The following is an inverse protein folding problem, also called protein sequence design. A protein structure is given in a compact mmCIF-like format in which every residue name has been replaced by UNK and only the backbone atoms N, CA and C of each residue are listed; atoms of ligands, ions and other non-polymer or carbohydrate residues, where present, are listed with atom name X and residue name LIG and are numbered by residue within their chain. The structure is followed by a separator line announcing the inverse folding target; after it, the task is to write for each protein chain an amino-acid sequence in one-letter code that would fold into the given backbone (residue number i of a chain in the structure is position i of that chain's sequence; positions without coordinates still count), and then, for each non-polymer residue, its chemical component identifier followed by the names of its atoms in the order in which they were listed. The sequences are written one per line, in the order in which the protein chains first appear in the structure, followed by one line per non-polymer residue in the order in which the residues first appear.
data_IF_691311503942
#
_entry.id   IF_691311503942
#
_cell.length_a   1.000
_cell.length_b   1.000
_cell.length_c   1.000
_cell.angle_alpha   90.00
_cell.angle_beta   90.00
_cell.angle_gamma   90.00
#
_symmetry.space_group_name_H-M   'P 1'
#
loop_
_entity.id
_entity.type
_entity.pdbx_description
1 polymer ?
#
# COMPACT_ATOMS: atom_id res chain seq x y z
N UNK A 1 21.26 3.83 -41.87
CA UNK A 1 22.04 2.47 -41.38
C UNK A 1 22.81 2.80 -40.50
N UNK A 2 22.48 2.48 -39.28
CA UNK A 2 23.90 1.70 -38.38
C UNK A 2 23.54 1.43 -37.35
N UNK A 3 23.48 -0.30 -37.29
CA UNK A 3 23.52 -0.84 -36.02
C UNK A 3 24.13 -0.71 -35.18
N UNK A 4 23.40 -0.56 -33.78
CA UNK A 4 24.39 -1.20 -32.63
C UNK A 4 23.80 -2.40 -31.96
N UNK A 5 24.50 -3.21 -31.67
CA UNK A 5 24.49 -4.61 -31.00
C UNK A 5 24.01 -5.03 -29.88
N UNK A 6 23.41 -5.66 -29.83
CA UNK A 6 22.56 -6.79 -28.36
C UNK A 6 23.67 -7.74 -28.41
N UNK A 7 24.72 -7.10 -27.01
CA UNK A 7 25.26 -8.70 -26.55
C UNK A 7 25.47 -8.55 -24.66
N UNK A 8 25.42 -9.29 -24.06
CA UNK A 8 24.50 -9.86 -22.78
C UNK A 8 25.72 -8.63 -22.07
N UNK A 9 25.37 -8.37 -20.67
CA UNK A 9 26.19 -7.99 -19.28
C UNK A 9 25.10 -8.57 -18.41
N UNK A 10 25.39 -8.88 -17.53
CA UNK A 10 24.83 -9.71 -16.28
C UNK A 10 24.12 -8.89 -15.46
N UNK A 11 22.87 -9.16 -14.85
CA UNK A 11 21.87 -8.53 -14.02
C UNK A 11 22.51 -7.50 -13.18
N UNK A 12 22.90 -6.37 -13.16
CA UNK A 12 23.63 -5.56 -12.48
C UNK A 12 22.45 -4.82 -11.35
N UNK A 13 22.93 -5.72 -10.08
CA UNK A 13 22.41 -4.96 -8.65
C UNK A 13 21.86 -4.22 -8.73
N UNK A 14 21.27 -3.33 -8.51
CA UNK A 14 20.71 -2.08 -8.57
C UNK A 14 21.49 -1.40 -7.04
N UNK A 15 22.80 -0.60 -7.31
CA UNK A 15 23.48 -0.25 -6.01
C UNK A 15 22.73 1.08 -5.31
N UNK A 16 22.20 1.06 -4.13
CA UNK A 16 21.57 2.25 -3.90
C UNK A 16 22.10 2.46 -2.35
N UNK A 17 23.01 3.81 -2.03
CA UNK A 17 23.52 4.58 -0.85
C UNK A 17 23.05 4.74 0.09
N UNK A 18 22.31 3.60 1.14
CA UNK A 18 22.37 3.71 2.09
C UNK A 18 23.26 3.47 3.25
N UNK A 19 22.74 4.66 4.40
CA UNK A 19 23.68 4.77 5.07
C UNK A 19 24.10 3.26 6.26
N UNK A 20 25.53 2.66 6.69
CA UNK A 20 25.99 1.81 7.15
C UNK A 20 24.69 1.30 8.50
N UNK A 21 23.96 0.59 7.91
CA UNK A 21 22.71 0.36 8.94
C UNK A 21 21.52 -0.81 7.94
N UNK A 22 21.30 -0.03 7.24
CA UNK A 22 20.43 -0.83 6.27
C UNK A 22 20.43 -2.05 5.53
N UNK A 23 18.98 -3.17 4.93
CA UNK A 23 19.38 -3.96 4.38
C UNK A 23 18.95 -3.80 2.78
N UNK A 24 20.48 -3.76 2.20
CA UNK A 24 20.61 -3.54 0.71
C UNK A 24 20.51 -4.60 -0.03
N UNK A 25 19.33 -5.75 0.38
CA UNK A 25 19.04 -7.23 -0.06
C UNK A 25 18.19 -7.25 -0.87
N UNK A 26 19.04 -7.59 -2.15
CA UNK A 26 18.23 -8.21 -3.64
C UNK A 26 17.99 -9.65 -3.39
N UNK A 27 18.29 -10.46 -2.28
CA UNK A 27 18.13 -11.81 -1.96
C UNK A 27 17.39 -12.56 -0.97
N UNK A 28 16.76 -12.97 -0.96
CA UNK A 28 16.05 -13.66 0.50
C UNK A 28 16.94 -14.47 1.67
N UNK A 29 18.22 -14.97 0.50
CA UNK A 29 19.41 -15.97 1.54
C UNK A 29 19.54 -14.98 2.15
N UNK A 30 20.12 -13.91 1.65
CA UNK A 30 21.18 -12.81 2.26
C UNK A 30 20.19 -11.72 3.31
N UNK A 31 18.59 -12.34 3.19
CA UNK A 31 17.89 -11.47 4.07
C UNK A 31 17.40 -12.34 5.29
N UNK A 32 17.64 -13.36 5.43
CA UNK A 32 17.46 -14.47 6.48
C UNK A 32 18.41 -14.55 7.19
N UNK A 33 19.72 -14.61 6.65
CA UNK A 33 20.83 -14.49 7.28
C UNK A 33 20.81 -13.08 7.97
N UNK A 34 20.56 -12.00 7.21
CA UNK A 34 21.21 -10.36 7.95
C UNK A 34 19.74 -10.16 9.36
N UNK A 35 18.69 -11.28 9.14
CA UNK A 35 17.92 -10.93 10.57
C UNK A 35 18.30 -12.11 11.32
N UNK A 36 18.97 -13.20 10.75
CA UNK A 36 19.37 -14.38 11.93
C UNK A 36 20.24 -13.55 12.78
N UNK A 37 21.16 -12.94 12.30
CA UNK A 37 22.47 -12.00 12.86
C UNK A 37 22.44 -11.25 13.91
N UNK A 38 20.68 -10.78 13.73
CA UNK A 38 20.12 -10.12 14.74
C UNK A 38 19.13 -10.37 15.86
N UNK A 39 19.21 -11.79 16.21
CA UNK A 39 18.19 -12.70 16.41
C UNK A 39 16.60 -12.35 16.22
N UNK A 40 17.10 -12.20 15.24
CA UNK A 40 14.94 -12.12 14.46
C UNK A 40 14.77 -14.43 14.38
N UNK A 41 14.11 -14.84 14.86
CA UNK A 41 13.85 -16.01 14.61
C UNK A 41 12.69 -15.96 13.74
N UNK A 42 13.06 -16.60 12.29
CA UNK A 42 12.03 -16.78 11.22
C UNK A 42 11.57 -18.04 11.21
N UNK A 43 11.03 -18.60 11.99
CA UNK A 43 10.91 -20.31 12.33
C UNK A 43 9.47 -20.15 11.55
N UNK A 44 8.94 -18.58 12.11
CA UNK A 44 7.07 -18.62 11.67
C UNK A 44 6.80 -18.24 10.79
N UNK A 45 8.07 -17.80 9.71
CA UNK A 45 7.85 -17.46 8.36
C UNK A 45 7.26 -18.31 7.46
N UNK A 46 6.23 -17.73 6.65
CA UNK A 46 5.49 -18.48 5.44
C UNK A 46 4.39 -19.68 6.47
N UNK A 47 4.51 -19.53 7.53
CA UNK A 47 3.26 -20.53 7.87
C UNK A 47 2.14 -19.13 8.57
N UNK A 48 0.84 -20.22 8.47
CA UNK A 48 -0.22 -19.65 9.16
C UNK A 48 -0.34 -18.34 8.00
N UNK A 49 -1.02 -17.06 9.01
CA UNK A 49 -0.92 -16.01 8.51
C UNK A 49 0.24 -14.89 8.42
N UNK A 50 1.41 -15.36 8.53
CA UNK A 50 2.78 -14.99 8.55
C UNK A 50 3.19 -14.78 7.26
N UNK A 51 4.11 -13.69 6.62
CA UNK A 51 4.60 -13.76 5.28
C UNK A 51 5.78 -14.31 5.17
N UNK A 52 6.35 -14.78 4.14
CA UNK A 52 7.91 -15.35 3.92
C UNK A 52 8.78 -14.22 4.29
N UNK A 53 10.10 -15.04 4.19
CA UNK A 53 11.42 -13.85 3.87
C UNK A 53 11.62 -13.56 2.51
N UNK A 54 10.88 -14.39 1.15
CA UNK A 54 10.63 -14.05 -0.05
C UNK A 54 9.93 -12.91 0.08
N UNK A 55 8.69 -12.80 0.61
CA UNK A 55 7.83 -11.80 0.98
C UNK A 55 8.36 -10.29 0.99
N UNK A 56 9.29 -10.57 2.05
CA UNK A 56 9.50 -9.75 2.53
C UNK A 56 11.12 -9.06 1.64
N UNK A 57 11.81 -9.94 1.39
CA UNK A 57 12.80 -9.63 0.26
C UNK A 57 12.16 -8.81 -0.94
N UNK A 58 11.12 -9.27 -1.31
CA UNK A 58 10.09 -8.90 -2.39
C UNK A 58 9.36 -7.78 -2.35
N UNK A 59 8.65 -6.83 -1.12
CA UNK A 59 8.48 -5.44 -0.63
C UNK A 59 9.49 -4.81 -0.90
N UNK A 60 10.92 -5.59 -0.11
CA UNK A 60 12.17 -4.27 -0.36
C UNK A 60 12.40 -3.77 -1.59
N UNK A 61 12.62 -5.21 -2.43
CA UNK A 61 12.66 -5.17 -4.01
C UNK A 61 11.80 -3.99 -4.94
N UNK A 62 10.42 -4.18 -4.19
CA UNK A 62 9.53 -3.28 -5.04
C UNK A 62 9.72 -1.96 -4.68
N UNK A 63 10.04 -1.45 -3.81
CA UNK A 63 10.12 -0.34 -2.73
C UNK A 63 8.91 -0.20 -2.14
N UNK A 64 8.01 -1.47 -2.11
CA UNK A 64 6.81 -1.10 -0.97
C UNK A 64 7.30 -0.70 0.52
N UNK A 65 8.59 -1.50 0.88
CA UNK A 65 8.41 -1.21 2.01
C UNK A 65 10.49 -1.44 2.68
N UNK A 66 10.95 -0.83 3.53
CA UNK A 66 12.01 -0.63 3.97
C UNK A 66 12.61 -1.36 4.86
N UNK A 67 13.83 -1.33 5.13
CA UNK A 67 14.44 -2.58 6.45
C UNK A 67 15.03 -2.06 6.94
N UNK A 68 15.48 -1.57 8.19
CA UNK A 68 16.65 -0.80 9.06
C UNK A 68 16.83 -1.50 10.48
N UNK A 69 18.20 -1.90 10.83
CA UNK A 69 18.40 -2.10 12.22
C UNK A 69 18.99 -0.82 12.75
N UNK A 70 17.81 -0.58 14.06
CA UNK A 70 18.88 0.02 15.15
C UNK A 70 19.19 -0.26 16.19
N UNK A 71 20.46 -0.31 15.91
CA UNK A 71 22.01 -0.34 17.04
C UNK A 71 21.35 0.29 18.65
N UNK A 72 20.96 0.82 18.96
CA UNK A 72 20.92 1.65 19.90
C UNK A 72 19.62 0.53 20.48
N UNK A 73 18.92 0.64 20.26
CA UNK A 73 17.66 -0.25 20.73
C UNK A 73 17.75 -1.73 20.30
N UNK A 74 18.49 -2.18 19.55
CA UNK A 74 19.04 -3.79 19.11
C UNK A 74 17.89 -4.44 18.45
N UNK A 75 16.98 -3.91 17.43
CA UNK A 75 15.81 -3.67 17.32
C UNK A 75 15.83 -3.27 15.58
N UNK A 76 15.41 -4.66 15.07
CA UNK A 76 14.70 -4.37 13.06
C UNK A 76 13.73 -3.62 13.13
N UNK A 77 13.90 -2.59 12.05
CA UNK A 77 12.50 -2.27 11.88
C UNK A 77 12.20 -1.75 10.83
N UNK A 78 10.91 -2.70 9.96
CA UNK A 78 10.70 -2.45 9.25
C UNK A 78 9.53 -0.99 8.68
N UNK A 79 9.45 -0.06 7.78
CA UNK A 79 8.97 1.25 7.36
C UNK A 79 8.19 1.09 6.28
N UNK A 80 6.92 1.62 6.19
CA UNK A 80 5.94 1.20 5.25
C UNK A 80 5.43 2.71 4.99
N UNK A 81 5.18 3.15 3.73
CA UNK A 81 4.41 4.50 3.49
C UNK A 81 3.26 4.40 3.50
N UNK A 82 2.22 4.71 3.80
CA UNK A 82 0.74 4.53 3.28
C UNK A 82 -0.15 6.02 2.62
N UNK A 83 -0.68 5.52 1.50
CA UNK A 83 -1.41 6.84 1.72
C UNK A 83 -2.94 6.53 2.17
N UNK A 84 -3.61 7.20 2.81
CA UNK A 84 -4.83 7.07 3.17
C UNK A 84 -5.60 8.37 2.48
N UNK A 85 -6.42 7.91 1.76
CA UNK A 85 -7.72 9.33 1.13
C UNK A 85 -9.12 8.83 1.51
N UNK A 86 -9.20 10.19 2.40
CA UNK A 86 -10.66 10.40 2.69
C UNK A 86 -11.16 10.84 1.34
N UNK A 87 -12.22 10.08 0.65
CA UNK A 87 -13.02 10.24 -0.44
C UNK A 87 -14.25 10.88 0.06
N UNK A 88 -14.75 11.66 -0.11
CA UNK A 88 -15.45 12.65 0.59
C UNK A 88 -16.09 13.20 -1.19
N UNK A 89 -17.75 13.32 -0.64
CA UNK A 89 -18.38 13.49 -1.12
C UNK A 89 -19.54 15.07 -0.14
N UNK A 90 -19.54 16.33 -1.01
CA UNK A 90 -20.04 17.31 -0.51
C UNK A 90 -21.76 17.10 -0.91
N UNK A 91 -22.06 16.64 -2.15
CA UNK A 91 -23.69 16.47 -2.31
C UNK A 91 -24.62 15.83 -1.46
N UNK A 92 -23.99 14.80 -0.78
CA UNK A 92 -24.83 13.83 -0.14
C UNK A 92 -24.00 13.69 1.43
N UNK A 93 -22.79 14.61 1.66
CA UNK A 93 -21.64 15.15 2.89
C UNK A 93 -21.88 13.85 3.84
N UNK A 94 -21.22 12.72 2.81
CA UNK A 94 -20.94 11.40 3.46
C UNK A 94 -19.42 11.31 2.80
N UNK A 95 -18.47 10.45 3.50
CA UNK A 95 -17.11 9.92 2.92
C UNK A 95 -17.03 8.04 2.74
N UNK A 96 -16.30 8.14 1.88
CA UNK A 96 -16.14 6.44 1.34
C UNK A 96 -15.70 5.63 2.47
N UNK A 97 -15.72 4.63 2.52
CA UNK A 97 -15.40 3.34 3.38
C UNK A 97 -15.13 2.11 2.93
N UNK A 98 -14.28 1.53 2.88
CA UNK A 98 -13.61 0.22 2.93
C UNK A 98 -14.41 -0.83 3.75
N UNK A 99 -15.83 -1.12 3.57
CA UNK A 99 -16.85 -2.10 4.39
C UNK A 99 -15.81 -3.68 4.45
N UNK A 100 -15.51 -4.44 3.40
CA UNK A 100 -14.94 -5.46 3.97
C UNK A 100 -14.06 -5.93 1.97
N UNK A 101 -13.31 -6.85 2.47
CA UNK A 101 -12.74 -7.18 1.10
C UNK A 101 -12.75 -8.77 1.06
N UNK A 102 -12.93 -9.41 -0.29
CA UNK A 102 -13.21 -10.79 -0.32
C UNK A 102 -11.99 -11.16 -1.39
N UNK A 103 -11.17 -11.98 -0.69
CA UNK A 103 -9.62 -12.66 -0.94
C UNK A 103 -10.10 -13.40 -2.38
N UNK A 104 -9.43 -13.81 -3.21
CA UNK A 104 -9.05 -14.38 -4.25
C UNK A 104 -9.76 -15.64 -4.45
N UNK A 105 -9.30 -16.42 -2.84
CA UNK A 105 -9.66 -18.18 -2.51
C UNK A 105 -11.77 -17.68 -1.86
N UNK A 106 -12.35 -16.21 -1.77
CA UNK A 106 -13.25 -16.13 -1.88
C UNK A 106 -13.67 -15.75 0.00
N UNK A 107 -12.78 -15.84 0.91
CA UNK A 107 -12.91 -15.54 2.14
C UNK A 107 -12.80 -13.75 2.26
N UNK A 108 -14.03 -13.66 3.09
CA UNK A 108 -14.25 -12.38 3.59
C UNK A 108 -13.45 -11.52 4.53
N UNK A 109 -13.05 -10.67 4.80
CA UNK A 109 -12.34 -9.71 5.96
C UNK A 109 -13.17 -8.56 6.11
N UNK A 110 -13.51 -8.55 7.16
CA UNK A 110 -13.71 -7.41 7.75
C UNK A 110 -13.28 -6.00 7.92
N UNK A 111 -13.14 -4.83 7.47
CA UNK A 111 -12.20 -3.81 7.33
C UNK A 111 -12.61 -2.38 8.20
N UNK A 112 -13.76 -2.34 9.15
CA UNK A 112 -13.68 -1.45 10.14
C UNK A 112 -14.43 0.09 9.67
N UNK A 113 -14.76 0.04 7.86
CA UNK A 113 -15.26 1.06 7.43
C UNK A 113 -14.06 2.35 7.42
N UNK A 114 -12.91 1.54 7.08
CA UNK A 114 -11.37 2.55 6.92
C UNK A 114 -11.67 3.27 5.58
N UNK A 115 -10.78 3.90 5.80
CA UNK A 115 -10.65 4.87 4.13
C UNK A 115 -9.71 3.83 3.35
N UNK A 116 -9.85 4.70 1.97
CA UNK A 116 -9.23 3.52 0.85
C UNK A 116 -7.53 3.98 1.31
N UNK A 117 -6.34 3.14 1.57
CA UNK A 117 -5.32 2.38 2.01
C UNK A 117 -4.94 1.79 1.30
N UNK A 118 -3.54 2.67 0.45
CA UNK A 118 -2.10 1.97 -0.35
C UNK A 118 -1.22 2.05 0.30
N UNK A 119 -0.04 1.14 0.14
CA UNK A 119 1.02 1.46 0.45
C UNK A 119 1.85 2.24 -0.75
N UNK A 120 2.62 3.26 -0.20
CA UNK A 120 3.57 4.44 -1.22
C UNK A 120 4.29 3.45 -1.84
N UNK A 121 4.57 3.47 -2.87
CA UNK A 121 5.91 2.68 -3.32
C UNK A 121 7.32 3.67 -4.07
N UNK A 122 8.45 3.47 -3.25
CA UNK A 122 9.61 3.86 -4.10
C UNK A 122 9.28 5.31 -3.40
N UNK A 123 10.02 6.44 -4.69
CA UNK A 123 9.68 7.87 -4.75
C UNK A 123 8.65 8.45 -4.62
N UNK A 124 7.77 7.85 -5.04
CA UNK A 124 6.11 8.28 -5.70
C UNK A 124 6.24 9.67 -4.45
N UNK A 125 5.27 10.66 -5.36
CA UNK A 125 4.74 11.71 -4.73
C UNK A 125 3.00 11.13 -4.02
N UNK A 126 3.07 12.15 -3.50
CA UNK A 126 1.50 12.25 -3.13
C UNK A 126 0.49 12.30 -3.57
N UNK A 127 0.47 12.95 -4.97
CA UNK A 127 -0.43 12.80 -6.28
C UNK A 127 -0.40 11.88 -7.23
N UNK A 128 0.71 11.25 -7.41
CA UNK A 128 1.02 10.12 -8.42
C UNK A 128 0.37 8.46 -7.14
N UNK A 129 1.31 8.59 -5.78
CA UNK A 129 0.49 7.78 -5.41
C UNK A 129 -1.47 7.42 -5.12
N UNK A 130 -1.54 8.54 -5.14
CA UNK A 130 -2.92 9.00 -4.94
C UNK A 130 -4.11 8.32 -6.61
N UNK A 131 -3.37 9.10 -7.88
CA UNK A 131 -3.77 8.09 -8.86
C UNK A 131 -3.78 6.94 -9.22
N UNK A 132 -2.74 6.41 -8.86
CA UNK A 132 -2.54 4.94 -8.44
C UNK A 132 -3.35 3.95 -7.86
N UNK A 133 -3.53 4.82 -6.63
CA UNK A 133 -4.74 3.72 -6.09
C UNK A 133 -6.21 4.13 -6.10
N UNK A 134 -6.35 5.22 -6.74
CA UNK A 134 -7.28 5.32 -7.42
C UNK A 134 -8.12 4.49 -8.12
N UNK A 135 -7.03 4.17 -9.30
CA UNK A 135 -7.39 3.69 -10.55
C UNK A 135 -7.19 2.01 -10.16
N UNK A 136 -6.36 1.37 -9.14
CA UNK A 136 -5.91 0.14 -8.70
C UNK A 136 -7.78 0.01 -8.06
N UNK A 137 -7.88 0.41 -6.91
CA UNK A 137 -8.48 0.04 -6.13
C UNK A 137 -10.22 0.58 -6.74
N UNK A 138 -10.41 1.26 -7.47
CA UNK A 138 -11.75 2.33 -7.67
C UNK A 138 -12.09 2.20 -9.32
N UNK A 139 -10.88 1.89 -10.35
CA UNK A 139 -10.99 2.08 -11.46
C UNK A 139 -12.37 1.39 -12.29
N UNK A 140 -12.76 -0.11 -11.43
CA UNK A 140 -13.62 -0.63 -12.32
C UNK A 140 -15.05 0.01 -11.63
N UNK A 141 -15.05 0.79 -10.62
CA UNK A 141 -16.54 1.72 -10.76
C UNK A 141 -16.95 3.00 -11.00
N UNK A 142 -15.45 3.77 -11.89
CA UNK A 142 -15.78 5.09 -12.16
C UNK A 142 -16.51 5.18 -13.46
N UNK A 143 -17.23 6.12 -13.57
CA UNK A 143 -18.09 6.64 -14.36
C UNK A 143 -17.21 7.22 -15.42
N UNK A 144 -16.73 6.76 -16.42
CA UNK A 144 -15.76 7.59 -17.57
C UNK A 144 -16.69 8.33 -18.18
N UNK A 145 -17.27 9.02 -18.60
CA UNK A 145 -18.07 9.79 -19.45
C UNK A 145 -17.39 10.08 -20.98
N UNK A 146 -16.25 10.66 -20.76
CA UNK A 146 -15.37 11.09 -21.83
C UNK A 146 -13.95 10.46 -22.20
N UNK A 147 -13.57 10.41 -23.50
CA UNK A 147 -12.39 8.94 -24.13
C UNK A 147 -11.04 9.32 -23.63
N UNK A 148 -11.06 10.65 -23.08
CA UNK A 148 -9.94 10.81 -22.20
C UNK A 148 -9.40 9.97 -20.98
N UNK A 149 -10.34 9.45 -20.49
CA UNK A 149 -10.19 8.25 -19.99
C UNK A 149 -9.59 8.45 -18.05
N UNK A 150 -9.54 9.69 -18.12
CA UNK A 150 -9.01 9.73 -15.90
C UNK A 150 -9.97 10.16 -15.60
N UNK A 151 -10.23 9.72 -14.26
CA UNK A 151 -11.25 10.39 -13.41
C UNK A 151 -10.68 11.82 -12.93
N UNK A 152 -11.00 13.00 -12.78
CA UNK A 152 -10.90 13.82 -12.33
C UNK A 152 -10.83 13.81 -10.71
N UNK A 153 -9.51 14.04 -10.00
CA UNK A 153 -9.01 14.04 -8.37
C UNK A 153 -8.79 15.32 -8.29
N UNK A 154 -9.31 15.70 -7.11
CA UNK A 154 -9.11 16.83 -6.64
C UNK A 154 -9.08 16.93 -4.83
N UNK A 155 -7.67 17.34 -4.49
CA UNK A 155 -7.21 17.20 -3.49
C UNK A 155 -8.52 18.56 -2.86
N UNK A 156 -8.70 18.56 -1.40
CA UNK A 156 -9.77 19.42 -0.91
C UNK A 156 -9.25 19.75 0.29
N UNK A 157 -7.76 19.15 0.79
CA UNK A 157 -7.15 19.81 2.01
C UNK A 157 -6.03 19.59 2.43
N UNK A 158 -4.95 19.79 2.75
CA UNK A 158 -3.32 19.58 2.67
C UNK A 158 -3.41 17.96 3.11
N UNK A 159 -2.38 17.69 2.99
CA UNK A 159 -1.74 16.45 3.76
C UNK A 159 -1.23 16.37 5.35
N UNK A 160 -1.99 15.16 5.53
CA UNK A 160 -1.20 14.97 7.31
C UNK A 160 -0.50 13.93 7.05
N UNK A 161 0.36 13.68 8.01
CA UNK A 161 1.45 13.23 8.24
C UNK A 161 0.98 12.40 9.75
N UNK A 162 1.23 11.21 9.69
CA UNK A 162 1.08 10.65 11.28
C UNK A 162 2.55 9.34 11.08
N UNK A 163 2.56 9.18 11.75
CA UNK A 163 3.52 8.05 12.38
C UNK A 163 3.00 6.38 13.36
N UNK A 164 2.77 5.35 13.05
CA UNK A 164 2.51 4.36 14.10
C UNK A 164 3.70 3.81 13.88
N UNK A 165 3.28 2.85 15.25
CA UNK A 165 4.62 1.58 15.26
C UNK A 165 3.98 0.66 16.37
N UNK A 166 4.05 -0.42 15.60
CA UNK A 166 3.42 -1.76 16.33
C UNK A 166 4.80 -3.13 16.19
N UNK A 167 4.32 -4.32 16.60
CA UNK A 167 4.87 -5.24 15.88
C UNK A 167 4.36 -5.75 14.55
N UNK A 168 5.07 -6.23 13.93
CA UNK A 168 4.97 -6.55 12.77
C UNK A 168 3.67 -7.97 13.06
N UNK A 169 2.56 -8.30 12.44
CA UNK A 169 1.50 -9.40 12.43
C UNK A 169 2.30 -10.11 11.08
N UNK A 170 2.52 -9.85 9.96
CA UNK A 170 3.17 -10.59 8.60
C UNK A 170 4.60 -11.08 9.08
N UNK A 171 4.92 -9.93 10.11
CA UNK A 171 7.14 -10.99 10.10
C UNK A 171 6.83 -10.71 11.45
N UNK A 172 6.49 -11.94 12.30
CA UNK A 172 7.07 -11.74 13.83
C UNK A 172 8.13 -11.42 14.56
N UNK A 173 7.95 -10.77 15.39
CA UNK A 173 9.85 -10.21 15.90
C UNK A 173 10.20 -9.14 14.96
N UNK A 174 9.62 -8.63 14.42
CA UNK A 174 10.24 -7.48 13.13
C UNK A 174 8.94 -6.05 13.93
N UNK A 175 9.91 -5.31 14.65
CA UNK A 175 8.75 -3.89 14.18
C UNK A 175 8.67 -3.33 13.38
N UNK A 176 7.48 -2.80 13.01
CA UNK A 176 6.84 -1.88 11.80
C UNK A 176 6.48 -0.72 12.55
N UNK A 177 7.17 0.65 11.82
CA UNK A 177 6.69 1.79 11.88
C UNK A 177 5.47 2.08 9.90
N UNK A 178 4.46 2.50 10.38
CA UNK A 178 3.59 3.12 9.05
C UNK A 178 3.33 5.03 8.82
N UNK A 179 4.50 5.15 8.08
CA UNK A 179 4.61 6.63 7.84
C UNK A 179 3.04 6.96 7.31
N UNK A 180 2.04 7.41 7.81
CA UNK A 180 1.01 7.38 6.99
C UNK A 180 0.57 8.87 6.37
N UNK A 181 0.25 9.25 5.17
CA UNK A 181 -0.04 10.29 4.79
C UNK A 181 -1.82 9.59 4.01
N UNK A 182 -2.09 11.24 5.35
CA UNK A 182 -3.62 11.22 4.85
C UNK A 182 -3.99 12.41 4.47
N UNK A 183 -4.54 12.08 2.81
CA UNK A 183 -5.57 13.51 2.18
C UNK A 183 -6.99 13.18 2.23
N UNK A 184 -7.54 14.19 2.07
CA UNK A 184 -8.93 14.59 1.87
C UNK A 184 -9.19 14.46 -0.19
N UNK A 185 -10.12 14.07 -0.76
CA UNK A 185 -9.70 13.77 -1.99
C UNK A 185 -11.44 13.80 -2.39
N UNK A 186 -11.82 14.95 -3.75
CA UNK A 186 -13.38 14.59 -4.50
C UNK A 186 -12.82 13.63 -5.62
N UNK A 187 -13.29 12.65 -6.15
CA UNK A 187 -13.22 11.84 -7.44
C UNK A 187 -14.71 12.15 -8.32
N UNK A 188 -14.41 13.18 -9.23
CA UNK A 188 -15.24 13.46 -10.08
C UNK A 188 -16.41 12.28 -10.86
N UNK A 189 -16.01 11.38 -11.01
CA UNK A 189 -16.41 10.28 -12.14
C UNK A 189 -17.12 9.15 -10.89
N UNK A 190 -16.74 9.52 -9.89
CA UNK A 190 -17.34 8.33 -8.25
C UNK A 190 -18.71 9.08 -8.07
N UNK A 191 -19.97 8.30 -8.84
CA UNK A 191 -21.15 9.02 -7.88
C UNK A 191 -21.64 8.80 -6.17
N UNK A 192 -22.20 9.72 -6.12
CA UNK A 192 -22.18 8.92 -4.14
C UNK A 192 -23.21 8.28 -3.92
N UNK A 193 -24.07 7.74 -3.37
CA UNK A 193 -25.59 7.05 -3.42
C UNK A 193 -25.84 8.14 -1.55
N UNK A 194 -27.06 8.53 -1.73
CA UNK A 194 -27.21 9.44 -0.51
C UNK A 194 -27.16 8.46 0.78
N UNK A 195 -26.48 9.49 1.62
CA UNK A 195 -26.28 8.81 3.46
C UNK A 195 -27.63 8.20 4.01
N UNK A 196 -27.43 6.99 4.30
CA UNK A 196 -28.57 6.08 4.53
C UNK A 196 -29.09 5.32 3.70
N UNK A 197 -29.00 5.39 2.58
CA UNK A 197 -29.38 3.99 1.67
C UNK A 197 -28.89 2.81 1.73
N UNK A 198 -27.91 2.78 2.67
CA UNK A 198 -26.80 1.66 2.70
C UNK A 198 -26.16 0.83 1.99
N UNK A 199 -26.27 1.82 0.80
CA UNK A 199 -26.10 0.70 -1.10
C UNK A 199 -24.64 0.99 -0.95
N UNK A 200 -23.93 -0.62 -1.09
CA UNK A 200 -22.62 -0.90 -0.73
C UNK A 200 -22.45 -1.19 -2.62
N UNK A 201 -21.41 -0.62 -2.96
CA UNK A 201 -20.62 -1.32 -3.94
C UNK A 201 -19.73 -1.90 -4.05
N UNK A 202 -18.95 -2.70 -4.98
CA UNK A 202 -18.10 -3.67 -5.14
C UNK A 202 -16.72 -3.33 -6.35
N UNK A 203 -15.35 -2.82 -5.88
CA UNK A 203 -14.60 -3.10 -6.60
C UNK A 203 -13.84 -4.25 -7.17
N UNK A 204 -13.29 -4.46 -8.33
CA UNK A 204 -12.13 -5.47 -8.26
C UNK A 204 -11.20 -4.69 -9.01
N UNK A 205 -9.80 -5.73 -8.06
CA UNK A 205 -9.07 -5.45 -8.26
C UNK A 205 -8.22 -6.66 -9.28
N UNK A 206 -7.04 -6.53 -10.19
CA UNK A 206 -6.42 -7.70 -11.44
C UNK A 206 -5.91 -8.63 -10.65
N UNK A 207 -5.47 -8.70 -9.42
CA UNK A 207 -4.72 -9.41 -8.05
C UNK A 207 -6.16 -10.58 -8.37
N UNK A 208 -7.57 -10.14 -8.49
CA UNK A 208 -8.49 -10.88 -8.07
C UNK A 208 -8.88 -10.81 -6.64
N UNK A 209 -8.33 -9.33 -5.87
CA UNK A 209 -10.01 -9.18 -4.77
C UNK A 209 -10.86 -8.15 -5.07
N UNK A 210 -11.38 -8.26 -3.89
CA UNK A 210 -12.45 -7.46 -4.48
C UNK A 210 -12.68 -6.45 -2.61
N UNK A 211 -13.26 -5.41 -3.47
CA UNK A 211 -13.28 -4.60 -2.27
C UNK A 211 -14.98 -4.16 -2.25
N UNK A 212 -15.76 -4.10 -1.01
CA UNK A 212 -16.89 -3.83 -0.70
C UNK A 212 -16.90 -2.08 0.11
N UNK A 213 -17.52 -1.00 -0.95
CA UNK A 213 -17.32 0.13 -0.44
C UNK A 213 -18.82 0.40 0.09
N UNK A 214 -19.06 1.40 1.12
CA UNK A 214 -19.98 1.72 1.62
C UNK A 214 -19.84 3.63 1.67
N UNK A 215 -21.02 4.42 1.88
CA UNK A 215 -20.67 5.54 1.90
C UNK A 215 -21.51 6.12 3.56
N UNK A 216 -20.40 6.63 4.03
CA UNK A 216 -20.71 6.67 5.54
C UNK A 216 -20.91 7.83 5.98
N UNK A 217 -22.12 8.66 6.27
CA UNK A 217 -21.99 10.14 6.91
C UNK A 217 -20.66 10.64 7.06
N UNK A 218 -20.25 11.58 7.38
CA UNK A 218 -18.91 12.42 7.41
C UNK A 218 -19.06 12.53 8.96
N UNK A 219 -18.02 12.13 9.65
CA UNK A 219 -17.70 12.52 11.21
C UNK A 219 -17.85 13.92 11.43
N UNK A 220 -18.87 14.74 12.26
CA UNK A 220 -18.95 15.81 12.69
C UNK A 220 -17.93 16.00 13.62
#
# INVERSE_FOLDING_TARGET
MDSYNLSGGGAAAAFFPGSSGDAQVGDAAQLSAWLAQRNIDISAYGKNSAKSVEDLAREIQYQESSVSYDAKHKRVTRRVRVLSVIVESESTQTTLAEACQFLPDGRRRERGNLPLSEKMVGDENVQQALERAVKEELGSALSLEDDDGDARITLTGKPVESTETRESHSYPGIHCEYNVVTVTARIGALVPFSAGDGQAFETSEANGHRTQWIWIPKAM
#
